data_IF_560608219902
#
_entry.id   IF_560608219902
#
_cell.length_a   1.000
_cell.length_b   1.000
_cell.length_c   1.000
_cell.angle_alpha   90.00
_cell.angle_beta   90.00
_cell.angle_gamma   90.00
#
_symmetry.space_group_name_H-M   'P 1'
#
loop_
_entity.id
_entity.type
_entity.pdbx_description
1 polymer ?
#
# COMPACT_ATOMS: atom_id res chain seq x y z
N UNK A 1 25.22 0.86 -10.73
CA UNK A 1 24.11 0.24 -11.33
C UNK A 1 24.08 0.61 -12.49
N UNK A 2 24.13 -0.14 -13.65
CA UNK A 2 24.36 0.15 -15.26
C UNK A 2 22.50 0.02 -16.02
N UNK A 3 22.17 0.74 -16.64
CA UNK A 3 20.75 0.23 -17.41
C UNK A 3 20.50 -1.03 -17.89
N UNK A 4 19.14 -1.62 -18.16
CA UNK A 4 19.43 -2.51 -19.03
C UNK A 4 19.11 -2.46 -20.37
N UNK A 5 18.61 -3.01 -21.12
CA UNK A 5 18.49 -3.35 -22.23
C UNK A 5 17.02 -2.40 -22.90
N UNK A 6 16.73 -2.12 -23.96
CA UNK A 6 15.80 -1.30 -24.34
C UNK A 6 14.52 -2.48 -24.40
N UNK A 7 14.75 -3.77 -24.52
CA UNK A 7 13.56 -4.70 -24.33
C UNK A 7 12.93 -4.59 -22.94
N UNK A 8 14.11 -4.64 -22.05
CA UNK A 8 13.76 -4.89 -20.50
C UNK A 8 13.29 -3.68 -19.85
N UNK A 9 13.65 -2.56 -20.41
CA UNK A 9 12.55 -1.08 -20.16
C UNK A 9 11.45 -0.89 -21.18
N UNK A 10 11.27 -1.66 -21.85
CA UNK A 10 9.73 -1.43 -22.60
C UNK A 10 8.68 -2.12 -21.98
N UNK A 11 9.11 -3.81 -21.59
CA UNK A 11 8.47 -5.10 -21.05
C UNK A 11 8.33 -4.10 -19.13
N UNK A 12 9.85 -3.22 -18.59
CA UNK A 12 8.80 -2.99 -17.41
C UNK A 12 7.80 -2.03 -17.22
N UNK A 13 8.03 -0.71 -18.22
CA UNK A 13 7.23 -0.26 -18.00
C UNK A 13 5.50 -0.41 -18.62
N UNK A 14 5.45 -1.50 -18.90
CA UNK A 14 4.03 -2.39 -19.53
C UNK A 14 3.41 -3.03 -18.13
N UNK A 15 4.58 -4.31 -17.37
CA UNK A 15 4.37 -4.59 -16.64
C UNK A 15 3.56 -3.97 -14.98
N UNK A 16 4.78 -3.00 -14.73
CA UNK A 16 5.16 -1.91 -13.72
C UNK A 16 3.50 -1.58 -13.65
N UNK A 17 2.70 -1.10 -14.28
CA UNK A 17 1.18 -0.36 -13.96
C UNK A 17 0.44 -1.77 -12.91
N UNK A 18 0.70 -2.89 -13.82
CA UNK A 18 -0.12 -4.24 -13.15
C UNK A 18 0.40 -4.78 -11.91
N UNK A 19 1.44 -4.61 -11.62
CA UNK A 19 2.07 -4.93 -10.32
C UNK A 19 1.88 -4.09 -9.27
N UNK A 20 1.28 -2.53 -9.67
CA UNK A 20 1.15 -1.79 -8.89
C UNK A 20 -0.29 -2.12 -8.34
N UNK A 21 -1.89 -1.88 -9.29
CA UNK A 21 -3.03 -2.13 -9.21
C UNK A 21 -2.87 -3.62 -8.51
N UNK A 22 -2.00 -4.88 -8.77
CA UNK A 22 -2.50 -6.01 -8.18
C UNK A 22 -1.68 -6.12 -6.72
N UNK A 23 -0.91 -4.94 -6.78
CA UNK A 23 -0.79 -4.73 -4.63
C UNK A 23 -1.51 -3.79 -4.46
N UNK A 24 -1.95 -2.87 -5.22
CA UNK A 24 -3.39 -2.55 -4.15
C UNK A 24 -4.64 -3.13 -3.66
N UNK A 25 -4.70 -3.91 -5.18
CA UNK A 25 -5.96 -5.01 -4.88
C UNK A 25 -6.10 -6.13 -3.85
N UNK A 26 -4.46 -6.71 -3.30
CA UNK A 26 -4.64 -7.40 -2.32
C UNK A 26 -4.40 -6.24 -0.96
N UNK A 27 -3.99 -5.26 -1.03
CA UNK A 27 -4.13 -4.66 0.60
C UNK A 27 -5.74 -4.28 0.57
N UNK A 28 -6.53 -3.67 -0.56
CA UNK A 28 -8.06 -3.50 -0.20
C UNK A 28 -8.79 -4.50 0.26
N UNK A 29 -8.43 -5.73 -0.27
CA UNK A 29 -8.84 -6.98 0.19
C UNK A 29 -8.62 -7.78 0.88
N UNK A 30 -7.74 -7.51 1.80
CA UNK A 30 -7.42 -8.51 2.63
C UNK A 30 -8.13 -8.93 3.87
N UNK A 31 -9.56 -8.05 3.75
CA UNK A 31 -10.45 -8.78 4.77
C UNK A 31 -11.08 -9.85 4.11
N UNK A 32 -10.72 -10.29 3.72
CA UNK A 32 -12.12 -11.06 2.24
C UNK A 32 -11.20 -12.44 2.10
N UNK A 33 -9.75 -11.79 1.37
CA UNK A 33 -8.79 -12.77 0.31
C UNK A 33 -7.70 -12.76 1.54
N UNK A 34 -6.85 -13.92 1.74
CA UNK A 34 -5.77 -13.82 2.03
C UNK A 34 -4.70 -12.51 1.59
N UNK A 35 -4.02 -12.13 2.27
CA UNK A 35 -3.25 -11.26 2.37
C UNK A 35 -3.44 -10.34 2.85
N UNK A 36 -2.93 -8.88 2.54
CA UNK A 36 -3.49 -7.58 3.63
C UNK A 36 -2.55 -6.38 2.98
N UNK A 37 -1.89 -5.31 4.19
CA UNK A 37 -1.23 -4.27 4.40
C UNK A 37 0.14 -4.96 3.82
N UNK A 38 0.75 -6.05 4.36
CA UNK A 38 2.40 -6.34 4.56
C UNK A 38 2.27 -6.45 2.66
N UNK A 39 1.58 -8.10 3.13
CA UNK A 39 2.04 -8.70 1.28
C UNK A 39 1.71 -7.92 0.20
N UNK A 40 0.55 -7.32 0.23
CA UNK A 40 0.43 -6.45 -0.97
C UNK A 40 1.40 -4.91 -1.17
N UNK A 41 1.93 -4.55 -0.11
CA UNK A 41 2.93 -3.77 0.15
C UNK A 41 3.86 -4.12 -0.47
N UNK A 42 4.74 -5.36 -0.23
CA UNK A 42 5.57 -5.90 -0.34
C UNK A 42 5.92 -5.95 -2.45
N UNK A 43 4.67 -6.94 -2.92
CA UNK A 43 4.29 -6.58 -4.01
C UNK A 43 4.71 -5.18 -4.68
N UNK A 44 3.87 -4.25 -4.35
CA UNK A 44 3.76 -2.65 -4.53
C UNK A 44 5.66 -2.55 -4.50
N UNK A 45 6.53 -2.48 -3.75
CA UNK A 45 7.71 -2.61 -3.42
C UNK A 45 8.61 -3.00 -4.27
N UNK A 46 8.65 -4.23 -5.05
CA UNK A 46 8.69 -4.99 -6.06
C UNK A 46 9.07 -4.46 -7.26
N UNK A 47 7.85 -3.32 -7.79
CA UNK A 47 7.65 -2.93 -8.78
C UNK A 47 8.66 -1.71 -8.56
N UNK A 48 8.69 -0.73 -7.37
CA UNK A 48 9.44 0.00 -7.63
C UNK A 48 11.30 -0.94 -7.85
N UNK A 49 11.06 -1.69 -7.69
CA UNK A 49 12.69 -2.48 -7.62
C UNK A 49 12.74 -2.82 -8.63
N UNK A 50 12.06 -3.06 -9.32
CA UNK A 50 11.87 -3.72 -10.97
C UNK A 50 12.12 -2.35 -11.66
N UNK A 51 11.55 -1.19 -11.22
CA UNK A 51 11.82 0.56 -12.49
C UNK A 51 13.63 0.65 -12.23
N UNK A 52 13.80 0.31 -10.59
CA UNK A 52 15.00 0.60 -10.09
C UNK A 52 16.58 -0.54 -10.75
N UNK A 53 15.89 -1.34 -11.17
CA UNK A 53 17.02 -2.61 -11.84
C UNK A 53 16.99 -2.25 -13.12
N UNK A 54 15.78 -1.96 -13.89
CA UNK A 54 15.45 -1.66 -15.21
C UNK A 54 16.35 -0.46 -15.47
N UNK A 55 16.33 0.64 -14.64
CA UNK A 55 16.75 1.96 -15.67
C UNK A 55 18.41 2.33 -14.69
N UNK A 56 18.42 1.59 -13.76
CA UNK A 56 19.97 1.97 -12.99
C UNK A 56 19.28 2.95 -12.04
N UNK A 57 20.33 2.95 -10.70
CA UNK A 57 20.21 4.02 -10.08
C UNK A 57 20.42 5.45 -10.29
N UNK A 58 21.05 5.72 -11.16
CA UNK A 58 21.15 7.58 -11.56
C UNK A 58 19.57 7.83 -12.08
N UNK A 59 19.05 7.41 -13.17
CA UNK A 59 17.89 7.39 -13.79
C UNK A 59 16.33 7.17 -12.90
N UNK A 60 16.54 6.22 -11.87
CA UNK A 60 15.58 6.14 -10.50
C UNK A 60 15.41 6.82 -9.61
N UNK A 61 16.50 7.87 -9.62
CA UNK A 61 16.36 9.07 -8.52
C UNK A 61 15.37 10.05 -8.82
N UNK A 62 15.22 10.17 -10.33
CA UNK A 62 13.92 10.98 -10.57
C UNK A 62 12.55 10.62 -10.30
N UNK A 63 12.25 9.44 -10.14
CA UNK A 63 11.12 8.53 -9.81
C UNK A 63 11.00 8.43 -7.94
N UNK A 64 12.18 8.35 -7.52
CA UNK A 64 11.88 7.38 -6.47
C UNK A 64 12.41 9.10 -5.48
N UNK A 65 11.85 9.69 -5.18
CA UNK A 65 12.26 10.55 -4.45
C UNK A 65 11.99 10.48 -2.75
N UNK A 66 13.39 10.03 -2.09
CA UNK A 66 13.58 9.92 -0.91
C UNK A 66 12.46 10.69 0.49
N UNK A 67 12.41 11.89 -0.41
CA UNK A 67 11.41 12.73 0.78
C UNK A 67 10.47 12.22 0.65
N UNK A 68 10.08 12.23 -0.48
CA UNK A 68 8.60 11.71 -1.10
C UNK A 68 8.24 10.41 0.30
N UNK A 69 9.23 9.24 -0.32
CA UNK A 69 8.80 7.59 0.32
C UNK A 69 8.69 8.07 1.83
N UNK A 70 9.52 8.74 2.17
CA UNK A 70 9.71 9.12 3.89
C UNK A 70 8.48 9.87 4.37
N UNK A 71 7.51 10.62 3.46
CA UNK A 71 6.75 11.28 3.60
C UNK A 71 5.78 10.24 3.83
N UNK A 72 5.14 9.72 3.02
CA UNK A 72 4.09 8.32 3.07
C UNK A 72 4.63 7.45 3.74
N UNK A 73 6.01 7.12 4.42
CA UNK A 73 6.46 5.80 5.64
C UNK A 73 5.87 6.58 6.71
N UNK A 74 6.11 7.95 6.79
CA UNK A 74 5.73 8.84 7.93
C UNK A 74 3.97 8.84 8.31
N UNK A 75 3.46 9.30 6.77
CA UNK A 75 2.15 9.39 7.14
C UNK A 75 1.43 8.21 7.53
N UNK A 76 1.61 7.10 6.80
CA UNK A 76 1.03 5.89 7.07
C UNK A 76 1.43 5.33 8.32
N UNK A 77 2.30 5.86 9.51
CA UNK A 77 2.54 5.43 10.88
C UNK A 77 1.93 6.01 11.68
N UNK A 78 1.66 7.20 11.54
CA UNK A 78 1.18 8.86 11.96
C UNK A 78 -0.69 7.91 11.65
N UNK A 79 -0.93 7.89 10.78
CA UNK A 79 -2.29 7.29 10.24
C UNK A 79 -2.65 6.27 11.62
N UNK A 80 -1.99 5.54 11.35
CA UNK A 80 -1.72 3.99 12.31
C UNK A 80 -2.24 4.47 13.53
N UNK A 81 -1.21 4.99 14.13
CA UNK A 81 -1.52 5.47 15.76
C UNK A 81 -2.49 6.38 16.01
N UNK A 82 -2.79 7.17 14.94
CA UNK A 82 -4.40 8.16 15.14
C UNK A 82 -5.24 7.22 15.25
N UNK A 83 -5.58 6.37 14.37
CA UNK A 83 -6.77 5.63 14.35
C UNK A 83 -6.32 4.55 16.09
N UNK A 84 -5.53 3.80 16.16
CA UNK A 84 -5.32 3.39 17.72
C UNK A 84 -5.89 4.22 18.68
N UNK A 85 -5.66 5.53 18.84
CA UNK A 85 -5.89 6.29 20.11
C UNK A 85 -6.95 7.12 19.80
N UNK A 86 -7.76 7.10 18.84
CA UNK A 86 -9.20 7.80 18.72
C UNK A 86 -10.04 6.89 19.46
N UNK A 87 -10.00 5.66 19.59
CA UNK A 87 -10.93 5.02 20.54
C UNK A 87 -10.47 5.20 22.30
N UNK A 88 -9.61 6.18 23.13
CA UNK A 88 -8.94 5.75 24.02
C UNK A 88 -10.57 6.43 25.36
N UNK A 89 -11.52 7.87 24.31
CA UNK A 89 -12.63 7.43 25.61
C UNK A 89 -13.62 6.45 25.96
N UNK A 90 -13.37 5.43 25.30
CA UNK A 90 -13.69 3.75 25.94
C UNK A 90 -12.70 2.91 26.23
N UNK A 91 -11.70 2.90 25.44
CA UNK A 91 -10.69 1.65 25.07
C UNK A 91 -9.98 1.55 24.16
N UNK A 92 -8.44 1.73 24.57
CA UNK A 92 -7.50 1.59 23.20
C UNK A 92 -7.72 0.87 22.04
N UNK A 93 -7.85 1.07 20.85
CA UNK A 93 -7.70 0.46 20.01
C UNK A 93 -9.17 0.42 19.31
N UNK A 94 -10.74 1.16 20.69
CA UNK A 94 -11.65 0.82 20.46
C UNK A 94 -12.33 1.14 19.25
N UNK A 95 -13.14 0.23 18.12
CA UNK A 95 -13.67 1.06 16.59
C UNK A 95 -14.56 1.50 16.29
N UNK A 96 -14.65 2.87 16.81
CA UNK A 96 -15.80 3.33 15.96
C UNK A 96 -16.28 3.66 15.27
N UNK A 97 -15.43 3.03 13.93
CA UNK A 97 -15.54 3.27 12.76
C UNK A 97 -16.40 1.96 12.74
N UNK A 98 -16.29 0.98 13.11
CA UNK A 98 -17.48 -0.27 12.75
C UNK A 98 -18.76 -0.22 13.04
N UNK A 99 -19.18 -0.66 11.85
CA UNK A 99 -20.84 -0.31 11.93
C UNK A 99 -21.66 0.71 11.88
N UNK A 100 -21.17 2.05 11.58
CA UNK A 100 -21.51 3.44 11.46
C UNK A 100 -22.02 3.86 10.22
N UNK A 101 -21.88 2.86 9.39
CA UNK A 101 -23.07 2.87 8.71
C UNK A 101 -21.89 3.41 7.30
N UNK A 102 -22.60 3.46 6.04
CA UNK A 102 -21.95 3.69 5.02
C UNK A 102 -20.64 2.92 4.27
N UNK A 103 -19.41 3.10 3.95
CA UNK A 103 -17.86 2.28 3.74
C UNK A 103 -17.88 1.64 5.16
N UNK A 104 -18.28 1.43 5.91
CA UNK A 104 -17.96 0.27 7.32
C UNK A 104 -19.05 0.02 8.10
N UNK A 105 -20.22 -0.40 6.79
CA UNK A 105 -21.11 -1.22 7.30
C UNK A 105 -22.48 -0.93 8.25
N UNK A 106 -23.28 -1.52 8.29
CA UNK A 106 -24.50 -1.06 9.34
C UNK A 106 -24.09 -2.58 10.52
N UNK A 107 -24.35 -2.30 11.75
CA UNK A 107 -25.02 -3.27 12.52
C UNK A 107 -25.29 -4.56 12.14
N UNK A 108 -24.51 -5.45 12.07
CA UNK A 108 -25.49 -7.22 11.36
C UNK A 108 -26.47 -7.39 12.69
N UNK A 109 -27.77 -7.57 12.14
CA UNK A 109 -29.17 -8.18 12.56
C UNK A 109 -28.24 -8.95 13.32
N UNK A 110 -28.82 -8.88 14.82
CA UNK A 110 -28.50 -10.40 15.28
C UNK A 110 -29.66 -10.83 15.53
N UNK A 111 -29.68 -12.65 14.95
CA UNK A 111 -30.37 -13.72 14.73
C UNK A 111 -30.79 -13.90 13.12
N UNK A 112 -30.33 -13.66 12.34
CA UNK A 112 -30.17 -14.05 10.91
C UNK A 112 -29.06 -14.58 10.34
#
# INVERSE_FOLDING_TARGET
>A
MKEMSRIVKTVTNFVYGFIIIFGFYIIAHGHLTPGGGFQGGAVVGSAFALLLVSYGSLNSKKFLKKDILSLFEGFGLIMFIVLGFSGLGITFFYNFLANSGGWFGNAAVIGV
#
